data_IF_527861417031
#
_entry.id   IF_527861417031
#
_cell.length_a   1.000
_cell.length_b   1.000
_cell.length_c   1.000
_cell.angle_alpha   90.00
_cell.angle_beta   90.00
_cell.angle_gamma   90.00
#
_symmetry.space_group_name_H-M   'P 1'
#
loop_
_entity.id
_entity.type
_entity.pdbx_description
1 polymer ?
#
# COMPACT_ATOMS: atom_id res chain seq x y z
N UNK A 1 1.08 18.99 5.30
CA UNK A 1 1.16 18.72 3.42
C UNK A 1 -0.21 17.89 3.18
N UNK A 2 -0.32 18.25 2.82
CA UNK A 2 -2.27 17.68 2.19
C UNK A 2 -2.47 16.54 2.53
N UNK A 3 -2.14 15.37 2.30
CA UNK A 3 -2.48 14.40 2.83
C UNK A 3 -2.37 14.00 4.94
N UNK A 4 -1.41 14.84 5.25
CA UNK A 4 -1.98 14.98 6.01
C UNK A 4 -3.42 15.43 6.93
N UNK A 5 -3.73 16.71 5.99
CA UNK A 5 -4.87 17.51 6.36
C UNK A 5 -6.27 16.47 6.01
N UNK A 6 -6.01 15.37 5.17
CA UNK A 6 -7.24 14.91 4.67
C UNK A 6 -7.65 13.36 4.64
N UNK A 7 -6.44 12.80 6.02
CA UNK A 7 -6.34 11.42 6.24
C UNK A 7 -7.77 10.94 6.77
N UNK A 8 -8.33 11.97 7.74
CA UNK A 8 -9.32 11.48 8.73
C UNK A 8 -10.80 11.54 7.27
N UNK A 9 -11.23 12.13 6.50
CA UNK A 9 -11.76 12.65 5.16
C UNK A 9 -11.65 11.50 4.38
N UNK A 10 -10.34 11.16 4.35
CA UNK A 10 -9.92 9.93 3.04
C UNK A 10 -10.49 8.74 3.44
N UNK A 11 -10.66 8.66 5.17
CA UNK A 11 -11.03 7.10 5.25
C UNK A 11 -12.73 7.28 5.36
N UNK A 12 -13.20 8.58 5.99
CA UNK A 12 -14.39 8.92 6.08
C UNK A 12 -15.70 8.17 4.29
N UNK A 13 -14.43 9.15 3.22
CA UNK A 13 -15.02 8.78 1.90
C UNK A 13 -15.00 7.57 1.42
N UNK A 14 -13.63 6.30 1.90
CA UNK A 14 -13.32 5.27 1.41
C UNK A 14 -14.09 4.22 1.68
N UNK A 15 -14.94 4.28 3.09
CA UNK A 15 -15.20 3.56 3.48
C UNK A 15 -16.96 3.45 3.37
N UNK A 16 -17.82 5.14 3.23
CA UNK A 16 -18.82 5.33 3.05
C UNK A 16 -19.39 5.36 1.35
N UNK A 17 -18.31 5.62 0.55
CA UNK A 17 -18.58 6.06 -0.76
C UNK A 17 -18.60 5.29 -1.33
N UNK A 18 -16.61 3.82 -1.45
CA UNK A 18 -16.60 3.63 -2.31
C UNK A 18 -16.29 1.94 -1.55
N UNK A 19 -16.85 1.72 -0.66
CA UNK A 19 -16.82 0.59 0.18
C UNK A 19 -17.04 -0.36 -0.74
N UNK A 20 -17.71 -0.94 -1.24
CA UNK A 20 -17.87 -2.35 -2.36
C UNK A 20 -17.08 -2.13 -3.16
N UNK A 21 -16.67 -1.11 -3.92
CA UNK A 21 -15.16 -1.01 -4.67
C UNK A 21 -13.23 -1.33 -4.10
N UNK A 22 -13.73 -0.85 -2.88
CA UNK A 22 -12.83 -1.04 -1.66
C UNK A 22 -12.39 -2.40 -1.47
N UNK A 23 -13.31 -3.02 -0.66
CA UNK A 23 -13.71 -4.63 -0.84
C UNK A 23 -13.38 -5.56 -1.53
N UNK A 24 -13.94 -5.19 -2.99
CA UNK A 24 -13.65 -5.86 -4.20
C UNK A 24 -11.76 -5.82 -4.27
N UNK A 25 -11.28 -4.69 -4.12
CA UNK A 25 -9.93 -3.84 -3.71
C UNK A 25 -9.33 -4.96 -3.26
N UNK A 26 -9.42 -5.07 -1.89
CA UNK A 26 -8.40 -5.76 -1.16
C UNK A 26 -8.82 -7.17 -1.29
N UNK A 27 -10.20 -7.93 -1.45
CA UNK A 27 -10.26 -9.48 -2.12
C UNK A 27 -9.02 -9.46 -2.78
N UNK A 28 -9.38 -8.56 -3.96
CA UNK A 28 -8.77 -9.38 -5.14
C UNK A 28 -6.92 -9.42 -5.03
N UNK A 29 -6.33 -8.19 -4.14
CA UNK A 29 -5.02 -7.91 -3.70
C UNK A 29 -4.38 -9.09 -2.91
N UNK A 30 -5.49 -9.50 -1.96
CA UNK A 30 -4.55 -10.58 -1.13
C UNK A 30 -4.78 -11.95 -1.89
N UNK A 31 -5.90 -12.13 -2.62
CA UNK A 31 -5.85 -12.97 -3.31
C UNK A 31 -4.19 -13.45 -4.13
N UNK A 32 -3.43 -12.34 -4.18
CA UNK A 32 -1.94 -12.64 -4.82
C UNK A 32 -0.91 -12.96 -3.98
N UNK A 33 -1.56 -13.03 -2.38
CA UNK A 33 -0.08 -12.77 -1.66
C UNK A 33 -0.24 -14.25 -0.67
N UNK A 34 0.14 -14.82 0.09
CA UNK A 34 0.59 -15.85 0.72
C UNK A 34 1.39 -15.66 2.03
N UNK A 35 1.45 -16.48 3.38
CA UNK A 35 1.74 -16.88 3.74
C UNK A 35 3.43 -16.70 3.95
N UNK A 36 4.20 -16.97 2.97
CA UNK A 36 5.14 -17.58 2.75
C UNK A 36 5.65 -16.25 2.17
N UNK A 37 5.36 -14.93 1.88
CA UNK A 37 5.94 -14.07 1.28
C UNK A 37 6.07 -12.50 2.37
N UNK A 38 6.99 -11.84 2.08
CA UNK A 38 7.46 -10.40 2.20
C UNK A 38 7.05 -9.46 1.28
N UNK A 39 6.66 -8.86 2.17
CA UNK A 39 5.18 -7.43 1.53
C UNK A 39 5.87 -5.94 1.65
N UNK A 40 6.00 -5.24 0.55
CA UNK A 40 6.49 -4.31 0.84
C UNK A 40 4.91 -3.06 0.36
N UNK A 41 4.00 -2.54 1.03
CA UNK A 41 3.06 -1.82 0.44
C UNK A 41 3.49 -0.31 0.77
N UNK A 42 3.01 0.34 -0.40
CA UNK A 42 3.92 1.82 -0.67
C UNK A 42 2.13 2.39 -0.41
N UNK A 43 2.60 3.86 0.21
CA UNK A 43 1.63 4.70 -0.19
C UNK A 43 0.38 3.86 0.34
N UNK A 44 0.34 3.38 1.79
CA UNK A 44 -0.36 2.81 2.55
C UNK A 44 -1.36 3.56 3.01
N UNK A 45 -1.74 4.59 2.89
CA UNK A 45 -2.48 5.45 3.00
C UNK A 45 -3.24 5.41 4.63
N UNK A 46 -4.44 5.27 4.87
CA UNK A 46 -5.24 4.55 6.49
C UNK A 46 -5.02 3.28 6.63
N UNK A 47 -4.40 2.61 6.15
CA UNK A 47 -4.10 0.94 6.39
C UNK A 47 -5.38 0.00 6.17
N UNK A 48 -6.09 0.80 4.91
CA UNK A 48 -7.68 -0.16 5.06
C UNK A 48 -6.77 -1.31 4.55
N UNK A 49 -5.91 -1.71 3.33
CA UNK A 49 -5.35 -2.85 2.55
C UNK A 49 -4.41 -3.34 3.72
N UNK A 50 -3.53 -2.70 4.58
CA UNK A 50 -2.58 -2.91 5.12
C UNK A 50 -3.07 -4.31 5.95
N UNK A 51 -4.03 -4.15 6.96
CA UNK A 51 -4.47 -5.24 8.09
C UNK A 51 -4.62 -6.74 7.34
N UNK A 52 -5.56 -6.40 5.95
CA UNK A 52 -5.56 -7.67 5.37
C UNK A 52 -4.45 -8.39 4.99
N UNK A 53 -4.00 -7.64 4.36
CA UNK A 53 -2.49 -7.80 3.51
C UNK A 53 -1.17 -8.25 4.70
N UNK A 54 -1.48 -8.06 6.03
CA UNK A 54 -0.79 -8.58 6.92
C UNK A 54 -1.25 -9.75 7.56
N UNK A 55 -2.33 -9.70 7.61
CA UNK A 55 -3.47 -11.34 7.90
C UNK A 55 -3.23 -12.71 7.30
N UNK A 56 -2.57 -11.57 5.63
CA UNK A 56 -2.27 -13.19 4.74
C UNK A 56 -0.54 -13.53 4.59
N UNK A 57 -0.11 -12.45 4.60
CA UNK A 57 1.52 -12.44 4.16
C UNK A 57 2.58 -13.21 5.38
N UNK A 58 3.77 -13.07 5.47
CA UNK A 58 4.66 -13.73 6.19
C UNK A 58 4.92 -12.22 7.46
N UNK A 59 5.44 -11.47 6.43
CA UNK A 59 5.82 -10.06 7.22
C UNK A 59 5.23 -8.80 5.69
N UNK A 60 4.76 -7.55 6.53
CA UNK A 60 4.42 -6.86 5.93
C UNK A 60 5.14 -5.53 6.16
N UNK A 61 5.62 -4.75 5.49
CA UNK A 61 6.35 -3.01 5.77
C UNK A 61 4.98 -2.43 5.27
N UNK A 62 4.59 -1.79 5.93
CA UNK A 62 3.29 -0.59 4.86
C UNK A 62 4.48 0.90 5.15
N UNK A 63 4.56 1.60 4.01
CA UNK A 63 4.52 2.71 4.04
C UNK A 63 4.00 3.63 3.69
N UNK A 64 4.15 5.26 4.37
CA UNK A 64 3.75 6.21 3.38
C UNK A 64 4.50 7.62 3.78
N UNK A 65 4.32 8.42 3.02
CA UNK A 65 4.75 9.74 3.22
C UNK A 65 4.31 10.43 3.97
N UNK A 66 2.82 10.47 4.86
CA UNK A 66 2.38 11.30 5.39
C UNK A 66 2.22 10.39 7.11
N UNK A 67 2.94 11.08 7.97
CA UNK A 67 2.77 10.69 9.49
C UNK A 67 1.26 10.88 9.73
N UNK A 68 0.41 11.58 9.36
CA UNK A 68 -1.23 11.25 9.57
C UNK A 68 -1.49 10.30 8.93
N UNK A 69 -1.16 9.94 8.27
CA UNK A 69 -1.65 8.60 7.63
C UNK A 69 -0.93 7.34 8.33
N UNK A 70 0.43 7.12 8.42
CA UNK A 70 0.73 6.43 9.37
C UNK A 70 -0.02 6.41 10.71
N UNK A 71 -0.34 7.00 11.33
CA UNK A 71 -1.01 7.29 12.12
C UNK A 71 -1.78 6.08 12.80
N UNK A 72 -2.76 6.96 11.67
CA UNK A 72 -3.89 5.85 10.83
C UNK A 72 -3.68 4.15 10.86
N UNK A 73 -2.32 3.77 10.36
CA UNK A 73 -2.71 2.80 10.06
C UNK A 73 -1.79 1.92 10.83
N UNK A 74 -0.75 2.43 12.01
CA UNK A 74 -0.75 2.01 13.15
C UNK A 74 -2.40 1.38 14.18
N UNK A 75 -2.77 2.53 13.88
CA UNK A 75 -4.20 1.74 15.12
C UNK A 75 -5.09 0.67 13.74
N UNK A 76 -4.96 0.48 13.16
CA UNK A 76 -5.82 -0.26 12.21
C UNK A 76 -4.91 -1.90 12.58
N UNK A 77 -3.56 -1.39 12.41
CA UNK A 77 -2.67 -2.53 12.62
C UNK A 77 -3.09 -3.25 14.20
N UNK A 78 -3.00 -2.53 14.86
CA UNK A 78 -2.86 -2.66 16.59
C UNK A 78 -2.41 -4.94 16.88
N UNK A 79 -1.76 -4.79 17.50
CA UNK A 79 -1.60 -6.21 17.43
C UNK A 79 -1.31 -7.41 16.99
N UNK A 80 -0.84 -6.65 15.27
CA UNK A 80 -0.48 -7.78 14.78
C UNK A 80 1.15 -7.59 14.68
N UNK A 81 1.31 -9.06 14.97
CA UNK A 81 2.76 -8.85 15.01
C UNK A 81 3.89 -8.85 14.14
N UNK A 82 3.29 -8.72 12.86
CA UNK A 82 4.38 -8.92 11.53
C UNK A 82 4.53 -7.74 10.59
N UNK A 83 4.06 -6.81 11.09
CA UNK A 83 3.76 -5.53 10.74
C UNK A 83 5.12 -4.43 10.93
N UNK A 84 5.21 -3.59 10.12
CA UNK A 84 6.58 -2.81 10.25
C UNK A 84 5.76 -1.72 9.62
N UNK A 85 5.41 0.14 10.23
CA UNK A 85 5.18 1.01 10.15
C UNK A 85 6.06 1.94 9.74
N UNK A 86 6.24 2.48 8.62
CA UNK A 86 7.05 3.36 8.18
C UNK A 86 7.35 4.38 7.67
N UNK A 87 7.74 5.61 7.88
CA UNK A 87 8.03 6.60 6.68
C UNK A 87 8.91 6.26 5.35
N UNK A 88 8.28 6.33 4.44
CA UNK A 88 9.09 6.30 3.04
C UNK A 88 8.97 7.20 2.24
N UNK A 89 9.52 7.74 1.30
CA UNK A 89 9.39 8.20 -0.50
C UNK A 89 8.96 7.47 -1.46
N UNK A 90 8.03 6.74 -1.99
CA UNK A 90 7.82 5.79 -3.31
C UNK A 90 9.19 6.21 -4.10
N UNK A 91 9.21 7.43 -4.27
CA UNK A 91 10.23 7.88 -5.40
C UNK A 91 12.21 7.63 -5.05
N UNK A 92 12.67 7.20 -3.54
CA UNK A 92 13.44 6.96 -2.60
C UNK A 92 13.52 5.96 -2.08
N UNK A 93 13.48 4.70 -2.08
CA UNK A 93 12.84 3.90 -0.80
C UNK A 93 14.42 3.06 -0.13
N UNK A 94 14.51 3.58 0.52
CA UNK A 94 15.57 2.88 1.77
C UNK A 94 15.45 1.08 1.72
N UNK A 95 15.62 0.41 0.74
CA UNK A 95 15.47 -0.90 0.57
C UNK A 95 16.44 -1.56 -0.38
N UNK A 96 17.00 -2.71 0.30
CA UNK A 96 18.10 -3.15 -0.35
C UNK A 96 17.18 -3.42 -1.66
N UNK A 97 18.10 -4.03 -2.88
CA UNK A 97 17.12 -4.62 -4.31
C UNK A 97 17.21 -6.16 -3.94
N UNK A 98 15.77 -6.55 -4.71
CA UNK A 98 14.89 -7.53 -4.51
C UNK A 98 14.92 -7.97 -3.40
N UNK A 99 14.22 -7.06 -2.33
CA UNK A 99 14.03 -7.63 -0.86
C UNK A 99 13.10 -7.85 -0.41
N UNK A 100 11.61 -7.82 -1.66
CA UNK A 100 10.27 -8.18 -1.36
C UNK A 100 9.82 -9.00 -2.45
N UNK A 101 8.96 -9.98 -2.18
CA UNK A 101 8.49 -11.36 -2.65
C UNK A 101 7.24 -10.58 -3.53
N UNK A 102 6.42 -9.91 -2.83
CA UNK A 102 5.46 -8.63 -3.38
C UNK A 102 5.26 -7.23 -3.12
N UNK A 103 5.40 -6.25 -4.17
CA UNK A 103 5.37 -4.92 -4.00
C UNK A 103 3.76 -4.72 -4.81
N UNK A 104 3.26 -3.49 -3.45
CA UNK A 104 1.88 -3.46 -3.82
C UNK A 104 2.27 -1.37 -3.36
N UNK A 105 0.89 -0.89 -4.69
CA UNK A 105 1.12 0.50 -4.51
C UNK A 105 -0.75 0.86 -5.40
N UNK A 106 -1.99 0.97 -4.49
CA UNK A 106 -2.79 0.90 -4.75
C UNK A 106 -3.33 2.14 -4.57
N UNK A 107 -3.79 2.47 -6.00
CA UNK A 107 -4.10 3.92 -5.93
C UNK A 107 -3.42 5.42 -5.87
N UNK A 108 -2.34 5.40 -6.24
CA UNK A 108 -1.22 6.32 -5.75
C UNK A 108 -0.40 6.52 -7.19
N UNK A 109 -0.25 5.57 -7.97
CA UNK A 109 0.71 6.12 -9.04
C UNK A 109 0.09 6.90 -9.94
N UNK A 110 -1.22 7.07 -10.22
CA UNK A 110 -1.37 8.49 -11.10
C UNK A 110 -1.54 9.86 -10.57
N UNK A 111 -1.09 9.52 -9.19
CA UNK A 111 -1.27 11.40 -8.27
C UNK A 111 0.24 11.06 -8.37
N UNK A 112 1.44 11.12 -8.65
CA UNK A 112 2.85 11.03 -8.40
C UNK A 112 3.21 12.04 -10.20
N UNK A 113 3.92 13.36 -9.44
CA UNK A 113 4.76 13.78 -10.41
C UNK A 113 5.55 12.95 -11.68
N UNK A 114 6.29 11.93 -10.99
CA UNK A 114 7.14 11.08 -11.87
C UNK A 114 6.66 9.48 -11.10
N UNK A 115 5.60 8.95 -11.86
CA UNK A 115 5.09 7.70 -11.80
C UNK A 115 6.41 7.00 -12.32
N UNK A 116 7.22 6.90 -13.40
CA UNK A 116 8.37 6.29 -13.79
C UNK A 116 9.86 6.12 -12.68
N UNK A 117 9.73 7.01 -11.83
CA UNK A 117 10.57 6.90 -10.56
C UNK A 117 10.29 6.09 -9.65
N UNK A 118 8.96 6.15 -9.12
CA UNK A 118 8.50 5.58 -8.21
C UNK A 118 7.96 3.24 -8.93
N UNK A 119 8.15 3.44 -10.01
CA UNK A 119 7.40 2.22 -10.57
C UNK A 119 8.89 1.77 -10.68
N UNK A 120 10.11 1.92 -10.88
CA UNK A 120 11.42 1.61 -11.12
C UNK A 120 12.22 1.42 -10.12
N UNK A 121 11.88 2.14 -8.42
CA UNK A 121 11.73 2.12 -7.43
C UNK A 121 11.05 0.76 -6.70
N UNK A 122 9.92 0.49 -7.12
CA UNK A 122 9.13 -0.55 -7.08
C UNK A 122 9.72 -1.89 -7.44
N UNK A 123 10.17 -1.48 -8.74
CA UNK A 123 10.28 -2.97 -9.45
C UNK A 123 12.52 -3.44 -8.91
N UNK A 124 13.11 -2.16 -8.63
CA UNK A 124 14.39 -2.42 -7.62
C UNK A 124 14.26 -3.69 -6.40
N UNK A 125 13.25 -2.98 -6.02
CA UNK A 125 12.86 -3.64 -4.39
C UNK A 125 12.20 -5.04 -4.38
N UNK A 126 11.41 -5.20 -5.39
CA UNK A 126 10.54 -6.80 -5.83
C UNK A 126 11.49 -7.11 -6.10
N UNK A 127 11.92 -8.66 -5.90
CA UNK A 127 12.45 -9.87 -6.23
C UNK A 127 12.20 -10.30 -7.34
N UNK A 128 13.29 -10.56 -8.35
CA UNK A 128 13.45 -11.80 -9.58
C UNK A 128 12.53 -12.58 -9.19
N UNK A 129 11.21 -12.34 -10.20
CA UNK A 129 9.99 -13.57 -10.33
C UNK A 129 8.94 -13.56 -8.76
N UNK A 130 9.36 -12.04 -8.33
CA UNK A 130 8.16 -11.14 -7.70
C UNK A 130 6.79 -10.83 -8.40
N UNK A 131 6.54 -10.41 -7.46
CA UNK A 131 4.67 -9.71 -8.05
C UNK A 131 5.02 -8.10 -7.55
N UNK A 132 4.64 -7.40 -8.70
CA UNK A 132 4.32 -5.78 -8.37
C UNK A 132 2.62 -5.79 -8.75
N UNK A 133 2.01 -5.11 -7.71
CA UNK A 133 1.00 -5.05 -7.73
C UNK A 133 0.18 -3.72 -7.98
N UNK A 134 -0.42 -2.92 -9.12
CA UNK A 134 -0.50 -1.35 -9.05
C UNK A 134 -1.80 -1.51 -9.12
N UNK A 135 -2.91 -1.63 -8.27
CA UNK A 135 -4.16 -1.20 -8.85
C UNK A 135 -4.54 -0.10 -8.92
N UNK A 136 -5.82 0.85 -10.23
CA UNK A 136 -6.03 1.89 -10.15
C UNK A 136 -6.87 1.99 -10.01
N UNK A 137 -8.09 3.03 -9.99
CA UNK A 137 -9.47 2.90 -10.43
C UNK A 137 -9.27 3.60 -11.79
N UNK A 138 -10.23 3.01 -12.73
CA UNK A 138 -10.71 3.22 -13.69
C UNK A 138 -12.10 3.56 -13.96
N UNK A 139 -12.59 5.42 -14.32
CA UNK A 139 -13.84 5.51 -14.42
C UNK A 139 -13.65 5.11 -15.99
N UNK A 140 -14.87 4.09 -15.34
CA UNK A 140 -15.39 3.61 -17.28
C UNK A 140 -16.77 5.24 -17.26
N UNK A 141 -16.29 6.04 -17.84
CA UNK A 141 -17.45 6.77 -18.67
C UNK A 141 -18.46 5.49 -19.68
N UNK A 142 -19.37 6.22 -18.99
CA UNK A 142 -20.48 5.56 -19.80
C UNK A 142 -20.92 6.28 -21.04
#
# INVERSE_FOLDING_TARGET
>A
MFWDRVAGIYDLYAYGYNRTTNLKLIETVCQQVNENQDVLECACGTGLLSKPLALRCRRLIATDYSEAMLKKTRSRCKGLSNVIIEKADISHLDYQDQSFDVVVAANVIHLLEDSDVALKEMERVCRKGGKMIVPVYVNKEK
#
